data_IF_152514112652
#
_entry.id   IF_152514112652
#
_cell.length_a   1.000
_cell.length_b   1.000
_cell.length_c   1.000
_cell.angle_alpha   90.00
_cell.angle_beta   90.00
_cell.angle_gamma   90.00
#
_symmetry.space_group_name_H-M   'P 1'
#
loop_
_entity.id
_entity.type
_entity.pdbx_description
1 polymer ?
#
# COMPACT_ATOMS: atom_id res chain seq x y z
N UNK A 1 6.99 -5.10 38.39
CA UNK A 1 6.94 -5.13 37.04
C UNK A 1 5.46 -5.54 36.76
N UNK A 2 4.81 -4.35 35.92
CA UNK A 2 3.20 -4.67 35.77
C UNK A 2 3.65 -5.27 34.32
N UNK A 3 3.07 -6.61 33.79
CA UNK A 3 2.85 -7.27 32.93
C UNK A 3 2.43 -6.46 31.73
N UNK A 4 3.22 -6.06 30.74
CA UNK A 4 2.71 -5.40 29.88
C UNK A 4 2.01 -6.11 28.34
N UNK A 5 1.45 -7.33 29.06
CA UNK A 5 0.24 -8.06 27.88
C UNK A 5 -1.01 -7.94 27.86
N UNK A 6 -1.50 -7.03 28.77
CA UNK A 6 -2.51 -5.93 28.95
C UNK A 6 -2.92 -4.85 28.15
N UNK A 7 -1.71 -4.36 28.03
CA UNK A 7 -1.55 -3.06 25.99
C UNK A 7 -2.19 -3.53 25.13
N UNK A 8 -1.46 -5.16 24.73
CA UNK A 8 -1.36 -5.49 23.28
C UNK A 8 -2.57 -6.34 23.34
N UNK A 9 -3.64 -5.43 22.22
CA UNK A 9 -4.66 -6.36 21.86
C UNK A 9 -4.68 -6.82 19.69
N UNK A 10 -4.06 -7.62 19.54
CA UNK A 10 -3.94 -7.64 18.08
C UNK A 10 -5.20 -7.88 17.52
N UNK A 11 -5.55 -7.74 16.18
CA UNK A 11 -7.32 -8.00 15.94
C UNK A 11 -7.37 -9.11 14.61
N UNK A 12 -7.30 -10.03 15.15
CA UNK A 12 -6.57 -11.69 14.59
C UNK A 12 -7.86 -12.03 13.20
N UNK A 13 -8.42 -11.60 13.67
CA UNK A 13 -10.23 -11.51 12.40
C UNK A 13 -10.23 -10.47 11.39
N UNK A 14 -8.85 -9.95 11.56
CA UNK A 14 -9.44 -8.49 10.89
C UNK A 14 -9.40 -8.50 9.48
N UNK A 15 -8.70 -9.41 8.88
CA UNK A 15 -8.44 -10.05 7.48
C UNK A 15 -9.89 -11.03 6.92
N UNK A 16 -10.64 -11.59 7.92
CA UNK A 16 -12.31 -12.03 7.37
C UNK A 16 -13.22 -11.20 7.38
N UNK A 17 -12.75 -9.79 8.26
CA UNK A 17 -13.91 -8.63 7.96
C UNK A 17 -13.55 -7.50 7.34
N UNK A 18 -12.56 -7.58 6.69
CA UNK A 18 -12.40 -6.85 6.20
C UNK A 18 -11.61 -6.61 4.75
N UNK A 19 -10.85 -7.46 5.10
CA UNK A 19 -10.14 -7.96 3.30
C UNK A 19 -8.67 -7.50 3.56
N UNK A 20 -8.47 -7.14 4.89
CA UNK A 20 -6.83 -6.60 5.06
C UNK A 20 -6.16 -7.15 6.11
N UNK A 21 -4.90 -7.97 6.02
CA UNK A 21 -3.97 -8.00 7.33
C UNK A 21 -3.94 -7.22 8.21
N UNK A 22 -3.52 -7.49 9.59
CA UNK A 22 -3.01 -6.77 10.82
C UNK A 22 -2.20 -6.15 10.02
N UNK A 23 -1.79 -5.13 10.83
CA UNK A 23 -0.41 -3.96 10.56
C UNK A 23 -0.17 -3.34 11.84
N UNK A 24 1.49 -3.30 12.04
CA UNK A 24 1.58 -2.69 12.86
C UNK A 24 2.65 -1.61 12.92
N UNK A 25 2.40 -0.21 13.61
CA UNK A 25 3.25 0.73 13.09
C UNK A 25 3.90 0.91 14.22
N UNK A 26 5.38 0.83 13.94
CA UNK A 26 6.37 0.75 14.51
C UNK A 26 7.06 2.00 15.04
N UNK A 27 6.91 3.37 14.17
CA UNK A 27 7.35 4.61 14.34
C UNK A 27 7.27 4.79 16.03
N UNK A 28 6.32 4.54 16.33
CA UNK A 28 6.39 5.58 18.18
C UNK A 28 5.50 4.31 19.23
N UNK A 29 6.06 3.08 18.69
CA UNK A 29 6.34 1.77 19.49
C UNK A 29 7.83 2.07 19.84
N UNK A 30 8.30 1.40 21.32
CA UNK A 30 9.43 0.81 21.89
C UNK A 30 9.64 -0.60 21.34
N UNK A 31 11.68 -0.91 21.30
CA UNK A 31 11.47 -2.33 20.77
C UNK A 31 10.99 -3.30 21.39
N UNK A 32 10.81 -3.23 23.03
CA UNK A 32 10.14 -3.96 23.96
C UNK A 32 8.29 -3.99 23.20
N UNK A 33 7.73 -2.77 23.41
CA UNK A 33 6.83 -3.55 22.75
C UNK A 33 6.33 -4.00 21.48
N UNK A 34 7.26 -3.77 20.25
CA UNK A 34 7.13 -4.81 19.02
C UNK A 34 7.83 -5.86 19.57
N UNK A 35 8.89 -6.82 19.88
CA UNK A 35 8.75 -7.94 20.43
C UNK A 35 8.03 -8.28 21.11
N UNK A 36 7.04 -7.83 21.84
CA UNK A 36 5.98 -8.11 22.52
C UNK A 36 5.19 -8.84 21.84
N UNK A 37 4.63 -7.69 20.75
CA UNK A 37 3.82 -8.44 19.49
C UNK A 37 4.01 -9.49 18.98
N UNK A 38 5.61 -9.20 18.43
CA UNK A 38 5.92 -10.20 17.55
C UNK A 38 5.61 -11.81 18.08
N UNK A 39 6.36 -11.48 19.39
CA UNK A 39 6.50 -13.15 20.17
C UNK A 39 4.69 -13.50 21.04
N UNK A 40 3.95 -12.40 20.71
CA UNK A 40 1.92 -13.37 20.70
C UNK A 40 1.81 -13.32 19.21
N UNK A 41 2.63 -12.63 18.36
CA UNK A 41 2.10 -13.23 16.52
C UNK A 41 2.61 -14.63 16.73
N UNK A 42 3.68 -15.04 16.95
CA UNK A 42 4.53 -16.22 16.86
C UNK A 42 3.73 -16.91 17.85
N UNK A 43 3.24 -17.43 18.84
CA UNK A 43 2.17 -17.97 20.02
C UNK A 43 0.76 -18.40 18.97
N UNK A 44 0.84 -17.49 17.94
CA UNK A 44 -0.26 -17.69 17.31
C UNK A 44 -0.60 -17.70 16.08
N UNK A 45 0.96 -18.25 15.41
CA UNK A 45 1.39 -18.42 14.26
C UNK A 45 0.71 -17.27 12.92
N UNK A 46 0.85 -16.71 13.65
CA UNK A 46 -0.28 -15.25 12.59
C UNK A 46 0.98 -14.51 12.37
N UNK A 47 0.85 -14.14 10.29
CA UNK A 47 1.43 -13.20 10.25
C UNK A 47 1.06 -11.81 10.38
N UNK A 48 2.40 -10.83 10.41
CA UNK A 48 2.22 -9.67 10.18
C UNK A 48 3.13 -8.90 9.75
N UNK A 49 2.40 -7.79 8.91
CA UNK A 49 3.05 -6.37 8.37
C UNK A 49 3.29 -5.77 9.49
N UNK A 50 4.72 -5.29 9.38
CA UNK A 50 5.59 -4.07 10.56
C UNK A 50 5.22 -3.16 9.37
N UNK A 51 5.40 -1.49 9.76
CA UNK A 51 5.49 -0.45 8.67
C UNK A 51 6.27 0.42 9.78
N UNK A 52 7.18 1.59 8.89
CA UNK A 52 8.00 2.61 9.97
C UNK A 52 8.99 1.78 11.09
N UNK A 53 9.67 0.21 10.72
CA UNK A 53 10.21 -0.11 11.41
C UNK A 53 11.70 0.35 11.24
N UNK A 54 12.15 1.28 12.02
CA UNK A 54 14.06 2.00 11.57
C UNK A 54 14.52 0.71 11.57
N UNK A 55 15.93 0.84 11.56
CA UNK A 55 17.34 -0.20 11.12
C UNK A 55 17.40 0.14 12.83
N UNK A 56 17.17 0.76 13.59
CA UNK A 56 18.08 0.70 14.58
C UNK A 56 16.84 -0.09 15.65
N UNK A 57 15.40 0.06 15.38
CA UNK A 57 14.78 -0.83 16.51
C UNK A 57 14.50 -2.42 15.75
N UNK A 58 14.92 -2.03 14.44
CA UNK A 58 14.99 -3.73 13.88
C UNK A 58 16.51 -4.64 14.53
N UNK A 59 17.27 -3.91 14.38
CA UNK A 59 18.57 -4.35 14.71
C UNK A 59 18.38 -4.22 16.58
N UNK A 60 17.59 -4.15 16.93
CA UNK A 60 17.45 -4.24 18.49
C UNK A 60 16.82 -5.21 19.21
N UNK A 61 16.16 -5.83 18.02
CA UNK A 61 15.13 -6.89 18.11
C UNK A 61 15.67 -8.01 18.84
N UNK A 62 15.89 -8.91 19.42
CA UNK A 62 16.22 -10.28 19.46
C UNK A 62 16.52 -11.42 18.22
N UNK A 63 17.87 -11.76 18.19
CA UNK A 63 18.20 -12.72 16.96
C UNK A 63 17.10 -13.79 16.82
N UNK A 64 16.39 -14.58 17.64
CA UNK A 64 15.29 -15.16 17.43
C UNK A 64 13.81 -14.88 16.89
N UNK A 65 13.59 -13.66 17.02
CA UNK A 65 12.74 -12.49 16.38
C UNK A 65 12.78 -12.37 15.07
N UNK A 66 14.09 -11.48 14.57
CA UNK A 66 15.09 -11.27 13.65
C UNK A 66 14.85 -12.06 12.32
N UNK A 67 15.34 -13.31 12.91
CA UNK A 67 15.23 -14.29 12.33
C UNK A 67 13.75 -15.13 11.15
N UNK A 68 12.80 -14.26 11.72
CA UNK A 68 11.12 -14.64 11.05
C UNK A 68 10.91 -13.17 10.45
N UNK A 69 11.79 -12.38 10.28
CA UNK A 69 11.40 -11.38 9.77
C UNK A 69 12.43 -10.70 8.09
N UNK A 70 11.19 -10.76 7.31
CA UNK A 70 11.73 -10.32 5.99
C UNK A 70 11.91 -8.65 6.00
N UNK A 71 12.75 -8.67 6.39
CA UNK A 71 12.91 -6.64 6.93
C UNK A 71 13.48 -6.05 5.49
N UNK A 72 12.43 -4.71 4.84
CA UNK A 72 13.44 -4.33 3.23
C UNK A 72 13.51 -2.76 4.17
N UNK A 73 15.46 -2.23 4.29
CA UNK A 73 15.49 -0.98 4.88
C UNK A 73 14.90 0.47 4.58
N UNK A 74 14.75 -0.20 3.02
CA UNK A 74 14.42 1.22 2.33
C UNK A 74 13.23 1.66 2.47
N UNK A 75 11.94 0.57 2.15
CA UNK A 75 10.82 1.26 2.89
C UNK A 75 10.43 1.10 4.85
N UNK A 76 11.44 0.39 5.52
CA UNK A 76 11.20 0.52 6.70
C UNK A 76 10.23 -0.49 7.14
N UNK A 77 9.76 -1.31 5.96
CA UNK A 77 8.66 -2.45 6.25
C UNK A 77 9.06 -3.70 6.41
N UNK A 78 8.56 -4.45 7.21
CA UNK A 78 9.26 -6.20 7.58
C UNK A 78 7.48 -7.14 7.30
N UNK A 79 7.80 -8.13 6.97
CA UNK A 79 6.88 -9.42 7.14
C UNK A 79 7.34 -10.67 8.07
N UNK A 80 6.56 -10.58 8.91
CA UNK A 80 6.75 -11.57 10.14
C UNK A 80 5.80 -12.65 9.70
N UNK A 81 6.38 -14.05 9.42
CA UNK A 81 5.65 -15.03 8.52
C UNK A 81 4.64 -14.59 7.42
N UNK A 82 5.36 -14.16 6.22
CA UNK A 82 4.59 -13.99 4.88
C UNK A 82 3.18 -14.47 5.15
N UNK A 83 2.14 -14.36 4.68
CA UNK A 83 1.11 -15.02 4.67
C UNK A 83 1.01 -16.20 3.10
N UNK A 84 1.21 -17.66 3.13
CA UNK A 84 0.84 -18.35 2.51
C UNK A 84 0.21 -17.67 1.29
N UNK A 85 -1.00 -16.91 1.11
CA UNK A 85 -0.99 -16.57 -0.29
C UNK A 85 -0.62 -16.21 -0.87
N UNK A 86 -0.74 -17.24 -2.60
CA UNK A 86 0.10 -16.85 -3.35
C UNK A 86 -0.57 -15.65 -3.92
N UNK A 87 0.39 -14.54 -4.46
CA UNK A 87 -0.06 -13.59 -5.30
C UNK A 87 -0.89 -14.30 -6.36
N UNK A 88 -1.95 -13.55 -6.44
CA UNK A 88 -2.73 -14.53 -7.73
C UNK A 88 -2.21 -13.94 -9.50
N UNK A 89 -1.13 -14.67 -9.99
CA UNK A 89 -0.17 -14.54 -10.96
C UNK A 89 -1.02 -13.77 -11.86
N UNK A 90 -2.24 -13.45 -12.03
CA UNK A 90 -3.12 -12.49 -12.99
C UNK A 90 -2.04 -11.53 -13.17
N UNK A 91 -2.31 -10.78 -14.41
CA UNK A 91 -1.54 -9.22 -14.41
C UNK A 91 -1.17 -8.62 -13.49
N UNK A 92 -0.92 -7.75 -12.82
CA UNK A 92 -0.51 -6.82 -11.53
C UNK A 92 -1.76 -5.62 -11.86
N UNK A 93 -2.30 -5.49 -10.52
CA UNK A 93 -3.76 -5.15 -11.03
C UNK A 93 -3.56 -3.24 -10.61
N UNK A 94 -2.47 -3.29 -9.86
CA UNK A 94 -1.95 -2.10 -9.59
C UNK A 94 -0.81 -1.04 -9.48
N UNK A 95 -0.71 -0.37 -10.45
CA UNK A 95 0.81 0.34 -11.01
C UNK A 95 0.67 0.99 -9.47
N UNK A 96 2.04 1.66 -9.06
CA UNK A 96 2.95 1.75 -8.22
C UNK A 96 3.57 2.73 -9.05
N UNK A 97 3.72 4.12 -9.16
CA UNK A 97 4.42 5.43 -9.99
C UNK A 97 4.64 5.90 -9.34
N UNK A 98 6.18 6.26 -9.08
CA UNK A 98 6.90 7.56 -8.74
C UNK A 98 7.81 8.12 -8.82
N UNK A 99 7.22 9.58 -8.92
CA UNK A 99 7.74 10.74 -9.68
C UNK A 99 9.27 10.51 -9.54
N UNK A 100 10.45 10.70 -8.53
CA UNK A 100 11.68 10.55 -8.14
C UNK A 100 12.18 9.29 -7.46
N UNK A 101 13.39 9.21 -7.73
CA UNK A 101 14.39 8.30 -6.51
C UNK A 101 14.09 8.09 -5.10
N UNK A 102 14.07 9.39 -4.78
CA UNK A 102 13.89 10.05 -3.63
C UNK A 102 12.04 9.50 -2.42
N UNK A 103 11.34 9.49 -3.73
CA UNK A 103 9.96 8.76 -3.38
C UNK A 103 10.35 7.07 -3.17
N UNK A 104 11.32 6.47 -3.22
CA UNK A 104 11.32 5.21 -3.80
C UNK A 104 10.96 4.32 -2.06
N UNK A 105 11.25 5.21 -0.69
CA UNK A 105 11.05 4.65 -0.06
C UNK A 105 9.63 4.21 0.27
N UNK A 106 8.52 5.38 0.28
CA UNK A 106 7.02 5.64 0.25
C UNK A 106 6.70 4.33 -0.24
N UNK A 107 7.00 4.71 -2.00
CA UNK A 107 6.59 3.60 -3.18
C UNK A 107 7.04 2.54 -2.96
N UNK A 108 7.73 1.52 -2.40
CA UNK A 108 7.92 0.51 -1.77
C UNK A 108 7.66 0.25 -0.31
N UNK A 109 7.10 0.98 0.34
CA UNK A 109 5.77 0.88 1.53
C UNK A 109 4.46 0.44 0.85
N UNK A 110 4.15 1.12 0.01
CA UNK A 110 3.10 1.01 -1.06
C UNK A 110 3.00 -0.95 -1.41
N UNK A 111 4.05 -1.24 -2.28
CA UNK A 111 4.39 -2.26 -2.84
C UNK A 111 4.25 -3.89 -1.96
N UNK A 112 5.27 -3.73 -0.51
CA UNK A 112 5.18 -4.49 0.32
C UNK A 112 3.62 -4.68 0.36
N UNK A 113 3.04 -3.64 0.68
CA UNK A 113 1.94 -3.48 2.05
C UNK A 113 0.69 -4.53 0.75
N UNK A 114 0.99 -4.24 -0.91
CA UNK A 114 0.35 -5.22 -1.71
C UNK A 114 0.24 -6.57 -1.21
N UNK A 115 1.77 -6.72 -1.68
CA UNK A 115 2.43 -8.06 -1.66
C UNK A 115 2.26 -8.77 -0.57
N UNK A 116 2.21 -8.28 0.73
CA UNK A 116 1.55 -8.86 1.63
C UNK A 116 0.21 -9.21 1.76
N UNK A 117 -0.92 -8.70 1.35
CA UNK A 117 -2.40 -9.10 0.90
C UNK A 117 -2.32 -9.58 -0.28
N UNK A 118 -1.51 -9.82 -0.96
CA UNK A 118 -1.29 -11.37 -2.20
C UNK A 118 -2.24 -10.69 -3.04
N UNK A 119 -1.68 -9.28 -3.18
CA UNK A 119 -1.96 -8.40 -4.67
C UNK A 119 -0.79 -7.74 -5.37
N UNK A 120 -0.91 -8.17 -6.57
CA UNK A 120 0.21 -8.09 -7.87
C UNK A 120 0.46 -6.14 -7.92
N UNK A 121 1.56 -6.02 -8.24
CA UNK A 121 1.75 -4.79 -8.23
C UNK A 121 2.79 -4.47 -9.46
N UNK A 122 2.79 -3.11 -10.36
CA UNK A 122 3.54 -3.02 -11.14
C UNK A 122 4.51 -1.54 -10.59
N UNK A 123 5.72 -1.82 -10.67
CA UNK A 123 6.70 -0.76 -10.12
C UNK A 123 7.17 0.05 -11.34
N UNK A 124 7.10 1.66 -10.90
CA UNK A 124 7.16 2.10 -11.85
C UNK A 124 8.16 3.88 -11.17
N UNK A 125 9.30 3.64 -11.67
CA UNK A 125 10.31 4.74 -10.87
C UNK A 125 10.64 5.33 -11.76
N UNK A 126 11.28 6.93 -11.15
CA UNK A 126 11.64 7.92 -11.84
C UNK A 126 11.23 8.35 -13.06
N UNK A 127 9.71 8.70 -13.47
CA UNK A 127 8.82 9.09 -14.25
C UNK A 127 8.16 10.75 -13.40
N UNK A 128 9.01 11.08 -13.16
CA UNK A 128 8.88 12.66 -12.87
C UNK A 128 8.60 13.47 -13.70
N UNK A 129 7.64 14.57 -14.15
CA UNK A 129 6.93 15.46 -14.45
C UNK A 129 7.97 16.40 -15.19
N UNK A 130 9.48 17.04 -14.35
CA UNK A 130 10.19 17.69 -14.85
C UNK A 130 10.97 16.66 -16.02
N UNK A 131 10.62 15.84 -16.13
CA UNK A 131 11.06 14.97 -17.42
C UNK A 131 9.95 14.31 -17.91
N UNK A 132 8.94 15.00 -18.82
CA UNK A 132 7.87 14.66 -18.92
C UNK A 132 8.14 13.09 -19.53
N UNK A 133 8.75 13.58 -20.43
CA UNK A 133 9.44 11.86 -22.00
C UNK A 133 9.25 10.82 -21.00
N UNK A 134 10.14 10.88 -19.13
CA UNK A 134 10.43 9.71 -19.10
C UNK A 134 8.73 8.98 -18.64
N UNK A 135 7.55 9.62 -18.31
CA UNK A 135 6.56 9.44 -18.16
C UNK A 135 5.71 8.95 -19.12
N UNK A 136 5.83 9.58 -20.54
CA UNK A 136 5.40 9.25 -21.48
C UNK A 136 5.37 8.00 -21.85
N UNK A 137 6.81 7.46 -22.24
CA UNK A 137 7.51 6.36 -22.40
C UNK A 137 6.50 5.48 -22.27
N UNK A 138 6.21 5.49 -20.83
CA UNK A 138 5.54 4.31 -19.91
C UNK A 138 3.59 4.21 -19.54
N UNK A 139 3.12 5.35 -20.25
CA UNK A 139 2.32 5.87 -20.02
C UNK A 139 0.69 4.79 -20.48
N UNK A 140 1.41 4.24 -21.48
CA UNK A 140 0.59 2.91 -22.33
C UNK A 140 0.82 1.94 -21.43
N UNK A 141 1.52 1.52 -20.99
CA UNK A 141 2.10 0.45 -19.48
C UNK A 141 1.01 1.26 -18.41
N UNK A 142 0.90 2.02 -17.84
CA UNK A 142 0.25 2.34 -16.45
C UNK A 142 -1.02 2.44 -17.07
N UNK A 143 -1.10 2.79 -18.03
CA UNK A 143 -2.74 3.13 -18.74
C UNK A 143 -3.66 1.51 -18.36
N UNK A 144 -2.91 0.57 -18.59
CA UNK A 144 -3.45 -0.83 -18.29
C UNK A 144 -3.82 -1.51 -17.11
N UNK A 145 -3.28 -0.51 -15.74
CA UNK A 145 -3.42 -1.00 -14.37
C UNK A 145 -5.47 -0.18 -14.23
N UNK A 146 -5.98 -0.93 -13.41
CA UNK A 146 -7.25 -0.20 -12.95
C UNK A 146 -7.06 0.50 -11.84
N UNK A 147 -6.09 0.38 -11.13
CA UNK A 147 -6.08 1.43 -9.93
C UNK A 147 -4.04 1.84 -10.03
N UNK A 148 -3.93 3.13 -9.91
CA UNK A 148 -2.18 3.54 -9.68
C UNK A 148 -2.48 4.57 -8.51
N UNK A 149 -1.26 3.94 -8.16
CA UNK A 149 -0.93 5.14 -6.66
C UNK A 149 0.04 6.27 -7.46
N UNK A 150 0.15 7.36 -7.23
CA UNK A 150 0.92 7.72 -7.91
C UNK A 150 1.71 8.61 -6.49
N UNK A 151 3.29 8.51 -6.31
CA UNK A 151 3.93 9.01 -5.48
C UNK A 151 4.76 10.26 -5.74
N UNK A 152 4.38 11.14 -5.28
CA UNK A 152 5.52 12.45 -5.78
C UNK A 152 5.68 13.52 -4.43
N UNK A 153 6.67 13.67 -3.50
CA UNK A 153 6.97 14.86 -3.08
C UNK A 153 7.38 16.22 -3.78
N UNK A 154 7.64 17.20 -3.30
CA UNK A 154 8.03 18.38 -4.13
C UNK A 154 6.48 19.25 -3.75
N UNK A 155 6.17 19.42 -5.41
CA UNK A 155 4.81 19.97 -5.80
C UNK A 155 3.84 19.36 -5.94
N UNK A 156 4.32 17.91 -6.43
CA UNK A 156 3.41 16.81 -6.45
C UNK A 156 2.57 16.97 -7.74
N UNK A 157 3.13 17.13 -8.81
CA UNK A 157 2.39 17.46 -9.96
C UNK A 157 2.37 16.14 -10.53
N UNK A 158 3.23 14.80 -10.45
CA UNK A 158 2.61 13.44 -11.29
C UNK A 158 1.05 13.29 -11.07
N UNK A 159 0.44 13.10 -9.95
CA UNK A 159 -0.98 12.75 -9.64
C UNK A 159 -1.72 13.47 -10.81
N UNK A 160 -1.86 15.01 -10.65
CA UNK A 160 -2.52 15.80 -11.63
C UNK A 160 -2.29 15.05 -13.05
N UNK A 161 -1.28 14.87 -13.52
CA UNK A 161 -0.85 14.57 -14.44
C UNK A 161 -1.49 13.27 -15.18
N UNK A 162 -1.43 12.37 -14.39
CA UNK A 162 -1.61 11.10 -14.33
C UNK A 162 -3.32 11.06 -14.42
N UNK A 163 -4.08 11.89 -13.61
CA UNK A 163 -4.95 12.02 -13.60
C UNK A 163 -5.88 12.39 -15.21
N UNK A 164 -5.22 13.11 -15.81
CA UNK A 164 -5.22 13.71 -17.57
C UNK A 164 -5.36 12.60 -18.25
N UNK A 165 -4.40 11.64 -18.10
CA UNK A 165 -3.46 10.60 -19.20
C UNK A 165 -4.11 8.88 -18.98
N UNK A 166 -4.79 8.40 -18.12
CA UNK A 166 -5.01 6.84 -17.68
C UNK A 166 -6.51 7.37 -17.31
N UNK A 167 -7.31 5.72 -17.60
CA UNK A 167 -8.66 5.76 -17.29
C UNK A 167 -8.72 5.50 -15.78
N UNK A 168 -7.78 4.27 -15.52
CA UNK A 168 -7.77 3.79 -13.72
C UNK A 168 -7.89 4.78 -12.39
N UNK A 169 -8.34 4.28 -11.49
CA UNK A 169 -8.59 5.29 -10.04
C UNK A 169 -7.20 5.61 -9.20
N UNK A 170 -7.20 7.26 -9.85
CA UNK A 170 -5.42 7.24 -9.45
C UNK A 170 -5.92 8.13 -7.66
N UNK A 171 -5.09 7.09 -7.07
CA UNK A 171 -4.19 7.35 -5.84
C UNK A 171 -3.51 8.14 -5.48
N UNK A 172 -3.99 9.31 -4.93
CA UNK A 172 -2.37 10.38 -5.01
C UNK A 172 -1.41 10.12 -3.40
N UNK A 173 -0.28 9.83 -3.51
CA UNK A 173 0.25 9.82 -2.15
C UNK A 173 1.07 10.67 -2.15
N UNK A 174 1.31 11.64 -1.73
CA UNK A 174 2.41 12.45 -1.75
C UNK A 174 3.27 12.43 -0.53
N UNK A 175 4.50 13.05 -0.70
CA UNK A 175 5.78 12.34 0.22
C UNK A 175 6.17 13.32 0.71
N UNK A 176 7.23 13.74 1.95
CA UNK A 176 7.87 14.55 2.39
C UNK A 176 8.98 14.85 1.70
N UNK A 177 9.58 13.88 0.60
CA UNK A 177 10.78 14.60 -0.29
C UNK A 177 10.72 15.67 -0.64
N UNK A 178 11.15 16.60 -0.54
CA UNK A 178 11.47 18.07 -1.19
C UNK A 178 12.19 18.75 -0.02
N UNK A 179 12.63 20.60 0.05
CA UNK A 179 13.06 21.32 1.24
C UNK A 179 12.21 22.38 0.87
N UNK A 180 12.47 23.70 1.99
CA UNK A 180 12.22 24.89 1.45
C UNK A 180 10.41 24.85 1.72
N UNK A 181 10.00 25.47 0.33
CA UNK A 181 8.49 25.88 0.32
C UNK A 181 7.67 24.11 0.42
N UNK A 182 8.48 23.43 0.09
CA UNK A 182 7.82 21.95 0.32
C UNK A 182 7.38 21.75 1.46
N UNK A 183 8.05 21.87 2.67
CA UNK A 183 7.14 21.80 4.42
C UNK A 183 7.03 20.48 4.45
N UNK A 184 8.39 19.91 3.89
CA UNK A 184 7.67 17.85 4.46
C UNK A 184 6.65 17.75 4.32
N UNK A 185 6.39 18.34 2.52
CA UNK A 185 5.09 17.28 2.23
C UNK A 185 3.53 17.90 2.16
N UNK A 186 3.73 19.10 3.12
CA UNK A 186 2.66 20.09 2.93
C UNK A 186 2.12 20.65 1.42
N UNK A 187 3.28 21.24 0.92
CA UNK A 187 2.84 21.81 -0.36
C UNK A 187 1.99 20.45 -1.49
N UNK A 188 2.95 19.23 -1.10
CA UNK A 188 2.50 18.27 -2.06
C UNK A 188 1.05 17.93 -1.81
N UNK A 189 0.79 17.10 -0.28
CA UNK A 189 -0.45 17.40 0.42
C UNK A 189 -1.80 18.47 -0.17
N UNK A 190 -1.10 19.53 -0.34
CA UNK A 190 -2.27 20.82 -0.89
C UNK A 190 -2.48 20.68 -2.15
N UNK A 191 -1.25 20.42 -3.13
CA UNK A 191 -1.53 20.62 -4.31
C UNK A 191 -2.20 19.04 -4.82
N UNK A 192 -2.11 18.03 -4.28
CA UNK A 192 -2.73 17.12 -4.44
C UNK A 192 -4.00 17.07 -3.98
N UNK A 193 -4.74 17.95 -2.89
CA UNK A 193 -6.17 17.87 -2.46
C UNK A 193 -7.10 19.10 -3.83
N UNK A 194 -6.09 20.24 -4.19
CA UNK A 194 -6.90 21.07 -5.34
C UNK A 194 -6.34 20.64 -6.63
N UNK A 195 -6.02 19.21 -6.78
CA UNK A 195 -6.09 18.58 -8.28
C UNK A 195 -7.32 18.71 -9.11
N UNK A 196 -7.08 19.86 -10.21
CA UNK A 196 -8.26 20.03 -11.49
C UNK A 196 -8.52 18.40 -12.14
N UNK A 197 -7.22 17.42 -11.88
CA UNK A 197 -8.42 16.00 -12.24
C UNK A 197 -8.97 15.55 -11.54
N UNK A 198 -10.22 14.79 -12.66
CA UNK A 198 -11.35 14.51 -12.19
C UNK A 198 -11.04 13.00 -11.19
N UNK A 199 -11.36 12.85 -9.95
CA UNK A 199 -11.69 11.34 -9.39
C UNK A 199 -10.24 11.30 -8.96
N UNK A 200 -9.12 12.27 -8.40
CA UNK A 200 -7.93 11.81 -7.70
C UNK A 200 -8.24 11.97 -6.51
N UNK A 201 -8.24 11.07 -5.51
CA UNK A 201 -8.08 10.63 -4.27
C UNK A 201 -6.89 11.02 -3.44
N UNK A 202 -7.15 11.30 -2.21
CA UNK A 202 -5.16 11.85 -1.95
C UNK A 202 -5.17 10.65 -0.57
N UNK A 203 -4.20 10.07 -0.39
CA UNK A 203 -3.58 9.58 1.16
C UNK A 203 -2.75 10.47 1.86
N UNK A 204 -2.76 10.50 3.60
CA UNK A 204 -1.78 11.18 3.94
C UNK A 204 -0.58 11.59 3.43
N UNK A 205 0.26 12.67 3.51
CA UNK A 205 1.86 12.11 3.95
C UNK A 205 2.54 11.15 3.74
N UNK A 206 3.49 10.43 3.00
CA UNK A 206 4.55 9.10 3.12
C UNK A 206 3.79 8.43 3.84
N UNK A 207 2.05 7.93 3.27
CA UNK A 207 1.47 6.79 4.48
C UNK A 207 1.25 5.64 3.18
N UNK A 208 2.35 5.22 2.42
CA UNK A 208 2.12 3.78 1.42
C UNK A 208 1.39 2.93 2.02
N UNK A 209 1.72 2.33 3.02
CA UNK A 209 0.41 1.53 3.55
C UNK A 209 -1.12 1.75 3.33
N UNK A 210 -1.52 3.14 3.68
CA UNK A 210 -3.13 3.75 3.52
C UNK A 210 -3.65 3.73 1.61
N UNK A 211 -2.56 4.04 1.52
CA UNK A 211 -2.83 4.06 -0.10
C UNK A 211 -2.67 2.57 -0.73
N UNK A 212 -1.84 2.06 -0.60
CA UNK A 212 -2.54 0.35 -0.46
C UNK A 212 -3.26 -0.11 -0.08
N UNK A 213 -3.58 -0.03 0.73
CA UNK A 213 -5.12 -0.46 1.54
C UNK A 213 -6.34 0.06 0.88
N UNK A 214 -6.08 1.40 0.24
CA UNK A 214 -7.47 2.00 -0.41
C UNK A 214 -7.25 1.37 -1.97
N UNK A 215 -6.04 1.21 -2.52
CA UNK A 215 -5.96 0.42 -3.78
C UNK A 215 -6.88 -1.16 -3.81
N UNK A 216 -6.33 -1.66 -2.26
CA UNK A 216 -7.34 -3.23 -2.03
C UNK A 216 -8.74 -3.30 -2.09
N UNK A 217 -8.83 -1.91 -1.22
CA UNK A 217 -10.51 -1.72 -1.12
C UNK A 217 -11.51 -1.47 -2.18
N UNK A 218 -10.91 -0.91 -3.62
CA UNK A 218 -10.94 -0.70 -4.76
C UNK A 218 -11.45 -1.92 -5.34
N UNK A 219 -10.19 -2.84 -5.38
CA UNK A 219 -10.28 -4.22 -5.85
C UNK A 219 -11.18 -5.03 -5.60
N UNK A 220 -11.20 -5.07 -4.54
CA UNK A 220 -12.28 -5.71 -3.37
C UNK A 220 -13.71 -5.55 -4.04
N UNK A 221 -13.93 -4.25 -3.86
CA UNK A 221 -15.30 -4.12 -4.31
C UNK A 221 -15.63 -4.47 -5.72
N UNK A 222 -14.83 -4.05 -6.55
CA UNK A 222 -15.02 -4.54 -8.42
C UNK A 222 -15.33 -5.53 -8.17
N UNK A 223 -14.67 -6.67 -7.88
CA UNK A 223 -14.72 -8.25 -7.66
C UNK A 223 -15.80 -8.69 -7.18
N UNK A 224 -16.76 -8.17 -5.80
CA UNK A 224 -17.91 -8.43 -5.35
C UNK A 224 -18.73 -7.99 -6.66
N UNK A 225 -18.91 -7.00 -7.14
CA UNK A 225 -19.52 -6.43 -7.79
C UNK A 225 -20.45 -7.62 -9.62
N UNK A 226 -18.38 -8.21 -9.61
CA UNK A 226 -18.83 -8.78 -10.35
C UNK A 226 -19.22 -10.60 -10.51
N UNK A 227 -19.21 -10.93 -9.15
CA UNK A 227 -19.36 -12.21 -8.61
C UNK A 227 -21.12 -12.39 -8.66
N UNK A 228 -21.67 -11.04 -8.10
CA UNK A 228 -23.37 -10.66 -8.00
C UNK A 228 -23.68 -10.93 -9.18
N UNK A 229 -23.04 -10.14 -10.24
CA UNK A 229 -23.83 -10.28 -11.55
C UNK A 229 -24.00 -11.46 -12.05
N UNK A 230 -22.73 -12.35 -12.03
CA UNK A 230 -22.99 -13.76 -12.77
C UNK A 230 -23.52 -15.02 -11.68
N UNK A 231 -24.00 -14.35 -10.68
CA UNK A 231 -25.58 -15.00 -9.72
C UNK A 231 -26.84 -14.88 -10.65
N UNK A 232 -26.96 -13.49 -11.23
CA UNK A 232 -27.45 -12.65 -11.38
C UNK A 232 -28.16 -13.28 -12.95
N UNK A 233 -27.44 -13.51 -13.44
CA UNK A 233 -27.59 -13.53 -15.00
C UNK A 233 -28.01 -15.50 -14.92
N UNK A 234 -26.91 -16.33 -14.28
CA UNK A 234 -27.38 -17.65 -13.88
C UNK A 234 -28.96 -17.85 -13.45
N UNK A 235 -29.63 -17.02 -13.10
CA UNK A 235 -30.89 -17.36 -12.36
C UNK A 235 -31.84 -16.80 -13.31
N UNK A 236 -31.57 -16.36 -14.10
CA UNK A 236 -32.03 -15.76 -15.21
C UNK A 236 -32.82 -16.73 -16.67
N UNK A 237 -31.59 -17.59 -16.76
CA UNK A 237 -31.39 -18.60 -17.81
C UNK A 237 -32.26 -19.91 -17.61
N UNK A 238 -33.41 -20.01 -16.52
CA UNK A 238 -34.57 -21.20 -16.99
C UNK A 238 -35.43 -20.67 -16.31
N UNK A 239 -36.15 -20.23 -17.35
CA UNK A 239 -38.03 -20.33 -17.95
C UNK A 239 -38.12 -21.73 -18.50
N UNK A 240 -39.02 -22.63 -17.92
CA UNK A 240 -39.73 -23.31 -18.08
C UNK A 240 -40.37 -23.60 -19.57
N UNK A 241 -39.73 -23.93 -20.62
CA UNK A 241 -40.76 -23.94 -21.86
C UNK A 241 -41.44 -24.76 -21.37
N UNK A 242 -43.39 -24.19 -21.73
CA UNK A 242 -44.22 -25.31 -21.98
C UNK A 242 -44.84 -25.60 -23.19
#
# INVERSE_FOLDING_TARGET
MTSSSSEIKLDWDRTDRIGLAEAIFCLQKSVEQIQSILEEARKNNAPLLLTRLSEEKHSALSEEINSDLDYDPVSQTAFFKKPVSPVKQNAPEVAVVAAGTSDAGVAREALRTLEFNGFGAKAIFDVGVAGIWRLMERVEEIRKHPVVIAVAGMDAALPTVLGGLVPGAIIALPTSTGYGASRNGETALSACLSSCAPGVVVCNIDNGYGAACAAIRILLSSRQNEATSEIGQKGRGRAPQE
#
